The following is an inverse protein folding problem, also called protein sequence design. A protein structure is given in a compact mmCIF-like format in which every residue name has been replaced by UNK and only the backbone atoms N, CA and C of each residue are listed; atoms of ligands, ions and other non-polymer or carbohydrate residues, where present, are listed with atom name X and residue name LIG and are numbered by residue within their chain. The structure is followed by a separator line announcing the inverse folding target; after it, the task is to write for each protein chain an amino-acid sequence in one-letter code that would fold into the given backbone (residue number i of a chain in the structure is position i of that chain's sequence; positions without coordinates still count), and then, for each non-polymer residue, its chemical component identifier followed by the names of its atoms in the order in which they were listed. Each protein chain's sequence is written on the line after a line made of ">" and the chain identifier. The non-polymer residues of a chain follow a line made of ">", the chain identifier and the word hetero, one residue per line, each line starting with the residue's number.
data_IF_599605431314
#
_entry.id   IF_599605431314
#
_cell.length_a   1.000
_cell.length_b   1.000
_cell.length_c   1.000
_cell.angle_alpha   90.00
_cell.angle_beta   90.00
_cell.angle_gamma   90.00
#
_symmetry.space_group_name_H-M   'P 1'
#
loop_
_entity.id
_entity.type
_entity.pdbx_description
1 polymer ?
#
# COMPACT_ATOMS: atom_id res chain seq x y z
N UNK A 1 17.70 -18.68 22.83
CA UNK A 1 16.97 -19.35 21.62
C UNK A 1 15.87 -18.25 21.26
N UNK A 2 16.31 -17.77 20.37
CA UNK A 2 15.86 -16.67 19.51
C UNK A 2 14.19 -17.16 19.12
N UNK A 3 12.90 -16.65 19.51
CA UNK A 3 11.90 -16.73 19.46
C UNK A 3 11.62 -16.92 17.65
N UNK A 4 11.30 -17.81 16.89
CA UNK A 4 11.50 -17.69 16.18
C UNK A 4 10.10 -17.02 15.72
N UNK A 5 10.06 -15.64 15.22
CA UNK A 5 9.07 -14.96 15.18
C UNK A 5 8.16 -15.57 13.63
N UNK A 6 7.29 -15.63 13.84
CA UNK A 6 6.24 -16.43 12.68
C UNK A 6 6.30 -14.83 11.72
N UNK A 7 6.95 -16.34 10.90
CA UNK A 7 7.72 -15.40 9.23
C UNK A 7 6.40 -14.65 8.61
N UNK A 8 5.24 -14.98 8.95
CA UNK A 8 3.46 -14.17 8.30
C UNK A 8 3.88 -12.65 9.10
N UNK A 9 3.96 -12.44 10.22
CA UNK A 9 3.81 -11.36 10.88
C UNK A 9 5.33 -10.25 10.59
N UNK A 10 6.26 -10.72 10.42
CA UNK A 10 7.28 -10.64 9.94
C UNK A 10 7.11 -9.82 8.75
N UNK A 11 6.61 -10.92 7.61
CA UNK A 11 6.06 -10.12 6.38
C UNK A 11 4.76 -9.05 6.52
N UNK A 12 4.26 -9.35 7.20
CA UNK A 12 3.24 -7.91 7.39
C UNK A 12 3.81 -6.92 7.74
N UNK A 13 4.65 -6.58 9.02
CA UNK A 13 5.46 -5.70 9.52
C UNK A 13 5.92 -5.16 8.11
N UNK A 14 6.92 -5.48 7.90
CA UNK A 14 7.53 -4.96 6.48
C UNK A 14 7.23 -4.62 4.78
N UNK A 15 5.53 -5.24 4.75
CA UNK A 15 5.06 -4.31 4.28
C UNK A 15 4.18 -3.38 4.58
N UNK A 16 3.59 -3.75 5.15
CA UNK A 16 2.80 -2.78 6.30
C UNK A 16 3.26 -1.18 6.02
N UNK A 17 4.36 -0.83 6.16
CA UNK A 17 5.17 0.39 6.21
C UNK A 17 4.83 1.16 4.69
N UNK A 18 5.78 0.29 3.94
CA UNK A 18 5.99 0.46 2.34
C UNK A 18 4.44 0.81 1.55
N UNK A 19 3.90 0.26 2.08
CA UNK A 19 2.33 0.06 1.23
C UNK A 19 1.72 1.38 2.30
N UNK A 20 1.56 2.03 3.16
CA UNK A 20 1.09 2.77 3.78
C UNK A 20 1.86 4.21 3.50
N UNK A 21 3.14 3.99 2.77
CA UNK A 21 3.90 5.15 2.50
C UNK A 21 3.47 5.43 0.93
N UNK A 22 3.24 4.41 -0.14
CA UNK A 22 2.59 4.34 -1.19
C UNK A 22 2.02 5.23 -1.69
N UNK A 23 0.31 4.56 -0.53
CA UNK A 23 -0.80 5.34 -0.57
C UNK A 23 -0.64 6.82 -0.07
N UNK A 24 -0.33 6.90 1.25
CA UNK A 24 0.30 8.38 1.28
C UNK A 24 0.64 8.95 0.40
N UNK A 25 1.85 8.92 0.08
CA UNK A 25 2.50 9.24 -1.91
C UNK A 25 1.26 10.11 -2.55
N UNK A 26 0.26 8.46 -2.96
CA UNK A 26 -0.07 8.50 -4.43
C UNK A 26 -1.27 9.49 -3.42
N UNK A 27 -1.98 9.68 -2.77
CA UNK A 27 -3.32 10.69 -2.32
C UNK A 27 -2.64 12.17 -2.44
N UNK A 28 -0.99 12.04 -2.09
CA UNK A 28 -0.77 13.69 -2.51
C UNK A 28 -0.84 14.03 -3.33
N UNK A 29 -0.50 13.21 -4.38
CA UNK A 29 -0.51 12.80 -5.55
C UNK A 29 -1.81 13.47 -6.27
N UNK A 30 -3.00 12.67 -5.94
CA UNK A 30 -3.99 12.67 -6.60
C UNK A 30 -4.92 13.93 -5.70
N UNK A 31 -4.38 14.70 -4.92
CA UNK A 31 -4.96 16.22 -4.44
C UNK A 31 -4.32 17.56 -4.96
N UNK A 32 -3.10 16.96 -5.76
CA UNK A 32 -3.02 17.77 -6.91
C UNK A 32 -3.33 17.55 -8.30
N UNK A 33 -4.26 16.49 -8.45
CA UNK A 33 -4.63 16.27 -9.96
C UNK A 33 -4.83 17.05 -11.09
N UNK A 34 -5.33 18.01 -10.54
CA UNK A 34 -5.86 18.93 -11.53
C UNK A 34 -4.52 19.80 -12.36
N UNK A 35 -3.20 19.04 -11.18
CA UNK A 35 -2.01 19.41 -12.71
C UNK A 35 -1.49 18.55 -13.20
N UNK A 36 -1.91 17.17 -13.73
CA UNK A 36 -1.63 16.28 -14.26
C UNK A 36 -2.65 16.22 -15.03
N UNK A 37 -2.55 15.30 -16.46
CA UNK A 37 -3.53 14.99 -17.57
C UNK A 37 -4.05 13.46 -16.78
N UNK A 38 -5.23 13.21 -17.84
CA UNK A 38 -6.27 12.32 -17.62
C UNK A 38 -5.42 10.72 -17.66
N UNK A 39 -4.81 10.86 -18.10
CA UNK A 39 -3.70 8.98 -17.89
C UNK A 39 -3.06 9.50 -16.86
N UNK A 40 -2.15 9.97 -16.28
CA UNK A 40 -1.67 10.23 -14.97
C UNK A 40 -2.59 10.22 -13.90
N UNK A 41 -3.55 10.39 -13.79
CA UNK A 41 -5.08 10.91 -12.73
C UNK A 41 -5.24 9.27 -12.76
N UNK A 42 -5.82 8.78 -13.69
CA UNK A 42 -6.18 7.18 -13.81
C UNK A 42 -5.14 6.44 -12.86
N UNK A 43 -3.63 6.69 -13.99
CA UNK A 43 -2.72 5.57 -13.41
C UNK A 43 -2.82 5.75 -11.66
N UNK A 44 -2.48 7.38 -11.12
CA UNK A 44 -2.29 7.65 -9.83
C UNK A 44 -4.10 6.77 -8.85
N UNK A 45 -4.86 6.34 -9.11
CA UNK A 45 -6.38 5.96 -8.78
C UNK A 45 -6.03 4.26 -8.81
N UNK A 46 -5.49 3.99 -9.92
CA UNK A 46 -5.21 2.40 -10.12
C UNK A 46 -4.15 2.12 -8.89
N UNK A 47 -3.04 2.79 -9.09
CA UNK A 47 -2.11 2.28 -7.78
C UNK A 47 -3.11 2.75 -6.79
N UNK A 48 -3.53 3.53 -5.91
CA UNK A 48 -4.06 3.90 -4.97
C UNK A 48 -5.00 2.28 -4.55
N UNK A 49 -5.81 2.23 -5.23
CA UNK A 49 -6.39 0.76 -5.63
C UNK A 49 -5.63 -0.62 -5.66
N UNK A 50 -4.87 -0.67 -5.95
CA UNK A 50 -4.04 -1.91 -5.87
C UNK A 50 -2.97 -1.97 -4.65
N UNK A 51 -2.37 -0.92 -3.82
CA UNK A 51 -2.02 -0.77 -2.90
C UNK A 51 -2.90 -1.00 -1.63
N UNK A 52 -4.53 -0.30 -1.83
CA UNK A 52 -5.82 -0.74 -0.92
C UNK A 52 -5.78 -2.27 -1.11
N UNK A 53 -5.89 -3.20 -1.83
CA UNK A 53 -5.98 -4.55 -2.33
C UNK A 53 -4.41 -5.44 -1.28
N UNK A 54 -3.23 -4.79 -1.65
CA UNK A 54 -2.21 -5.23 -0.85
C UNK A 54 -2.31 -5.22 0.72
N UNK A 55 -3.11 -3.83 0.75
CA UNK A 55 -2.78 -4.40 2.48
C UNK A 55 -4.10 -4.88 3.08
N UNK A 56 -5.04 -4.95 2.32
CA UNK A 56 -5.96 -6.14 2.38
C UNK A 56 -6.07 -7.46 2.42
N UNK A 57 -4.91 -7.79 1.65
CA UNK A 57 -4.36 -9.22 1.38
C UNK A 57 -3.59 -9.49 3.01
N UNK A 58 -3.21 -8.55 2.72
CA UNK A 58 -1.75 -8.71 4.26
C UNK A 58 -2.55 -8.94 5.79
N UNK A 59 -4.11 -8.28 5.53
CA UNK A 59 -5.02 -8.17 6.69
C UNK A 59 -5.94 -9.55 6.99
N UNK A 60 -5.52 -9.85 6.09
CA UNK A 60 -6.42 -11.44 5.57
C UNK A 60 -5.38 -12.70 5.90
N UNK A 61 -3.95 -12.49 5.29
CA UNK A 61 -2.94 -13.77 5.53
C UNK A 61 -2.57 -13.98 6.68
N UNK A 62 -3.07 -14.66 7.83
CA UNK A 62 -2.75 -15.06 9.29
C UNK A 62 -3.66 -15.08 9.78
N UNK A 63 -5.03 -14.78 9.49
CA UNK A 63 -6.08 -15.23 10.39
C UNK A 63 -6.82 -16.41 10.14
#
# INVERSE_FOLDING_TARGET
>A
MAEAGNPLRTLRHDLSNPLAALLAETQLLLLRAEGYDQETVTSLKQIESLARKMRQILETAGR
#
